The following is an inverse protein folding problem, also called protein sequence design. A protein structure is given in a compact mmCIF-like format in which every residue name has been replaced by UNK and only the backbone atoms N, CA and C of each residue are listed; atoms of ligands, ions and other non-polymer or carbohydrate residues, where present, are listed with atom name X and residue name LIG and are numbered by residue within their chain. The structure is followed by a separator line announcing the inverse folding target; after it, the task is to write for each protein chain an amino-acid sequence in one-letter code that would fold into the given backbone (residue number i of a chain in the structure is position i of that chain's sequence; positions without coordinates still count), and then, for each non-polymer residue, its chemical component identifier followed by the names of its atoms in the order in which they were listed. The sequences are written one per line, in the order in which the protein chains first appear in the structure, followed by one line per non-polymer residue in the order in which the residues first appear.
data_IF_293144165906
#
_entry.id   IF_293144165906
#
_cell.length_a   1.000
_cell.length_b   1.000
_cell.length_c   1.000
_cell.angle_alpha   90.00
_cell.angle_beta   90.00
_cell.angle_gamma   90.00
#
_symmetry.space_group_name_H-M   'P 1'
#
loop_
_entity.id
_entity.type
_entity.pdbx_description
1 polymer ?
#
# COMPACT_ATOMS: atom_id res chain seq x y z
N UNK A 1 11.82 -6.51 -15.01
CA UNK A 1 11.37 -5.31 -15.38
C UNK A 1 12.19 -4.09 -14.17
N UNK A 2 12.01 -4.50 -13.12
CA UNK A 2 12.71 -4.16 -11.66
C UNK A 2 13.64 -4.42 -11.20
N UNK A 3 15.09 -4.32 -11.71
CA UNK A 3 16.64 -4.63 -11.32
C UNK A 3 16.42 -4.34 -9.82
N UNK A 4 16.39 -3.08 -9.00
CA UNK A 4 16.73 -2.09 -8.23
C UNK A 4 15.30 -2.28 -6.93
N UNK A 5 15.57 -2.43 -5.54
CA UNK A 5 14.17 -2.16 -5.01
C UNK A 5 13.76 -0.68 -4.84
N UNK A 6 14.50 0.25 -4.91
CA UNK A 6 13.94 1.69 -5.04
C UNK A 6 12.79 1.91 -5.31
N UNK A 7 12.64 1.68 -7.09
CA UNK A 7 11.70 1.59 -8.10
C UNK A 7 10.28 1.68 -7.25
N UNK A 8 10.17 0.27 -6.67
CA UNK A 8 9.12 -0.83 -5.89
C UNK A 8 8.55 0.05 -5.34
N UNK A 9 9.67 0.50 -3.88
CA UNK A 9 8.96 1.20 -3.36
C UNK A 9 8.69 2.28 -3.29
N UNK A 10 8.78 3.35 -4.37
CA UNK A 10 7.87 4.67 -4.75
C UNK A 10 6.81 4.07 -5.62
N UNK A 11 6.86 2.93 -6.36
CA UNK A 11 5.63 2.44 -7.04
C UNK A 11 4.36 2.01 -6.17
N UNK A 12 5.30 1.12 -5.15
CA UNK A 12 3.76 1.10 -3.99
C UNK A 12 3.47 2.01 -3.58
N UNK A 13 4.31 3.21 -2.73
CA UNK A 13 3.91 4.37 -2.29
C UNK A 13 3.44 5.28 -2.82
N UNK A 14 3.15 5.48 -4.55
CA UNK A 14 2.46 6.07 -5.46
C UNK A 14 1.10 5.94 -5.14
N UNK A 15 0.74 4.13 -5.85
CA UNK A 15 0.02 3.50 -5.59
C UNK A 15 -1.17 3.72 -4.16
N UNK A 16 -0.67 3.68 -3.34
CA UNK A 16 -1.72 4.17 -1.85
C UNK A 16 -1.67 5.46 -1.79
N UNK A 17 -1.19 6.82 -2.24
CA UNK A 17 -1.08 8.46 -2.76
C UNK A 17 -2.18 8.34 -3.45
N UNK A 18 -2.14 7.77 -4.66
CA UNK A 18 -3.80 7.76 -5.50
C UNK A 18 -4.66 7.28 -4.98
N UNK A 19 -4.78 6.28 -4.35
CA UNK A 19 -5.96 5.70 -3.96
C UNK A 19 -5.96 6.38 -2.61
N UNK A 20 -5.71 7.07 -1.73
CA UNK A 20 -5.99 8.52 -0.88
C UNK A 20 -6.33 9.75 -1.70
N UNK A 21 -5.98 9.75 -2.59
CA UNK A 21 -6.19 11.04 -3.15
C UNK A 21 -7.77 10.73 -3.48
N UNK A 22 -8.19 9.77 -4.47
CA UNK A 22 -9.55 9.49 -5.16
C UNK A 22 -10.31 9.08 -3.73
N UNK A 23 -10.32 8.64 -2.48
CA UNK A 23 -11.00 8.22 -1.68
C UNK A 23 -11.25 9.85 -1.32
N UNK A 24 -10.15 10.52 -0.77
CA UNK A 24 -10.57 12.06 -0.48
C UNK A 24 -11.37 12.84 -1.07
N UNK A 25 -11.15 12.96 -2.72
CA UNK A 25 -12.18 13.43 -3.78
C UNK A 25 -13.41 12.74 -3.40
N UNK A 26 -13.70 11.64 -3.25
CA UNK A 26 -15.55 11.26 -2.95
C UNK A 26 -15.92 11.72 -2.04
N UNK A 27 -15.06 11.87 -0.68
CA UNK A 27 -15.58 12.53 0.68
C UNK A 27 -15.60 13.62 0.64
N UNK A 28 -14.93 14.30 0.10
CA UNK A 28 -14.64 16.14 0.34
C UNK A 28 -15.09 16.85 -1.25
N UNK A 29 -15.56 16.20 -2.19
CA UNK A 29 -15.64 16.94 -3.16
C UNK A 29 -17.07 16.22 -3.91
N UNK A 30 -17.00 15.00 -4.31
CA UNK A 30 -18.22 14.88 -4.90
C UNK A 30 -18.37 12.97 -4.10
N UNK A 31 -19.80 13.36 -3.04
CA UNK A 31 -20.66 12.49 -2.29
C UNK A 31 -21.17 11.60 -3.19
N UNK A 32 -21.15 12.04 -4.44
CA UNK A 32 -22.26 10.83 -5.29
C UNK A 32 -21.84 9.74 -6.36
N UNK A 33 -20.58 9.82 -6.11
CA UNK A 33 -19.35 8.63 -6.97
C UNK A 33 -18.81 7.71 -6.12
N UNK A 34 -19.90 6.68 -5.91
CA UNK A 34 -19.85 5.66 -5.25
C UNK A 34 -18.61 4.36 -5.79
N UNK A 35 -18.38 4.80 -7.17
CA UNK A 35 -17.38 3.72 -7.89
C UNK A 35 -15.48 4.12 -7.25
N UNK A 36 -15.45 5.52 -6.72
CA UNK A 36 -14.14 5.94 -6.34
C UNK A 36 -13.52 5.43 -5.03
N UNK A 37 -14.36 5.04 -4.21
CA UNK A 37 -14.16 4.45 -3.37
C UNK A 37 -13.77 2.98 -3.56
N UNK A 38 -13.95 1.76 -4.51
CA UNK A 38 -13.78 0.48 -5.07
C UNK A 38 -12.37 0.89 -5.70
N UNK A 39 -12.48 1.79 -6.37
CA UNK A 39 -11.26 2.01 -7.28
C UNK A 39 -10.47 2.80 -6.36
N UNK A 40 -9.88 2.89 -5.19
CA UNK A 40 -9.10 3.48 -4.04
C UNK A 40 -8.73 2.06 -3.86
N UNK A 41 -9.47 1.65 -3.28
CA UNK A 41 -9.37 0.09 -2.78
C UNK A 41 -8.92 -0.74 -3.35
N UNK A 42 -8.70 -0.55 -4.79
CA UNK A 42 -7.64 -1.33 -5.68
C UNK A 42 -6.78 -0.77 -5.91
N UNK A 43 -6.19 0.33 -5.81
CA UNK A 43 -4.84 0.89 -5.47
C UNK A 43 -4.31 0.72 -4.25
N UNK A 44 -4.59 0.52 -3.04
CA UNK A 44 -4.27 0.00 -1.33
C UNK A 44 -4.02 -1.67 -1.87
N UNK A 45 -5.03 -2.43 -2.72
CA UNK A 45 -4.73 -3.92 -2.95
C UNK A 45 -2.94 -3.85 -3.57
N UNK A 46 -3.23 -2.91 -4.52
CA UNK A 46 -2.44 -3.24 -5.91
C UNK A 46 -0.91 -3.18 -5.63
N UNK A 47 -1.10 -1.98 -3.88
CA UNK A 47 0.87 -1.45 -3.72
C UNK A 47 1.28 -2.56 -2.88
N UNK A 48 0.58 -3.29 -2.21
CA UNK A 48 0.75 -4.88 -1.02
C UNK A 48 2.17 -5.25 -2.15
N UNK A 49 1.61 -5.80 -2.96
CA UNK A 49 2.51 -7.00 -3.94
C UNK A 49 3.94 -5.92 -4.28
N UNK A 50 3.85 -4.51 -4.54
CA UNK A 50 5.22 -3.75 -4.57
C UNK A 50 5.87 -3.64 -3.23
N UNK A 51 5.20 -3.30 -2.38
CA UNK A 51 6.07 -3.47 -1.23
C UNK A 51 6.78 -4.95 -0.99
N UNK A 52 6.23 -5.72 -1.14
CA UNK A 52 6.77 -6.77 -0.33
C UNK A 52 7.58 -7.56 -1.43
N UNK A 53 7.42 -7.27 -2.84
CA UNK A 53 8.76 -7.12 -3.55
C UNK A 53 10.35 -6.23 -3.53
N UNK A 54 9.32 -4.83 -3.14
CA UNK A 54 10.90 -4.44 -2.55
C UNK A 54 11.87 -4.82 -1.31
N UNK A 55 10.82 -5.37 -0.43
CA UNK A 55 11.44 -5.89 0.86
C UNK A 55 12.28 -7.18 0.84
N UNK A 56 11.56 -8.06 -0.54
CA UNK A 56 12.27 -9.31 -0.95
C UNK A 56 13.68 -8.60 -1.71
N UNK A 57 13.77 -8.08 -2.34
CA UNK A 57 14.77 -6.95 -3.51
C UNK A 57 15.75 -6.54 -2.30
N UNK A 58 15.68 -5.81 -1.35
CA UNK A 58 16.16 -4.98 -0.95
C UNK A 58 17.19 -6.26 0.19
N UNK A 59 16.73 -7.52 0.47
CA UNK A 59 17.54 -8.09 1.15
C UNK A 59 18.44 -9.08 -0.19
N UNK A 60 18.37 -9.10 -1.01
CA UNK A 60 19.11 -9.66 -2.44
C UNK A 60 20.08 -8.54 -3.19
N UNK A 61 20.15 -7.40 -2.93
CA UNK A 61 21.28 -6.60 -3.16
C UNK A 61 22.69 -6.15 -2.21
N UNK A 62 23.60 -5.42 -2.70
CA UNK A 62 24.27 -5.32 -1.80
C UNK A 62 24.03 -4.03 -0.98
N UNK A 63 24.68 -3.54 0.01
CA UNK A 63 24.42 -2.80 1.10
C UNK A 63 23.89 -1.51 0.52
N UNK A 64 25.10 -0.93 -0.31
CA UNK A 64 24.86 -0.02 -1.09
C UNK A 64 23.86 0.43 -2.12
N UNK A 65 23.00 -0.40 -2.46
CA UNK A 65 21.60 -0.56 -3.51
C UNK A 65 20.99 -1.30 -2.55
N UNK A 66 20.68 -0.97 -1.59
CA UNK A 66 19.42 -1.43 -0.51
C UNK A 66 19.09 0.21 -0.38
N UNK A 67 17.68 -0.20 0.09
CA UNK A 67 16.84 0.87 0.54
C UNK A 67 17.09 1.75 1.41
N UNK A 68 17.21 2.98 1.15
CA UNK A 68 17.21 4.18 2.63
C UNK A 68 15.73 3.82 4.10
N UNK A 69 16.38 5.26 4.62
CA UNK A 69 15.39 5.61 5.59
C UNK A 69 14.22 5.80 4.67
N UNK A 70 14.02 7.04 3.92
CA UNK A 70 13.08 6.94 3.24
C UNK A 70 12.32 5.96 2.70
N UNK A 71 12.87 5.16 1.59
CA UNK A 71 12.63 3.67 0.97
C UNK A 71 11.46 2.95 1.92
N UNK A 72 12.41 2.97 3.17
CA UNK A 72 11.57 2.08 4.13
C UNK A 72 10.40 2.84 4.49
N UNK A 73 10.29 4.04 4.72
CA UNK A 73 9.09 4.79 4.83
C UNK A 73 7.89 4.47 3.81
N UNK A 74 8.11 4.58 3.08
CA UNK A 74 7.71 4.24 1.33
C UNK A 74 7.01 2.98 1.62
N UNK A 75 7.99 1.97 1.43
CA UNK A 75 7.59 0.22 1.67
C UNK A 75 6.47 0.58 3.29
N UNK A 76 6.67 1.29 4.26
CA UNK A 76 5.73 0.85 5.59
C UNK A 76 4.15 1.13 5.33
N UNK A 77 4.37 2.48 4.44
CA UNK A 77 3.39 2.68 3.86
C UNK A 77 2.26 2.17 2.72
N UNK A 78 3.38 1.69 1.74
CA UNK A 78 2.80 0.84 0.88
C UNK A 78 2.52 -0.39 1.70
N UNK A 79 2.47 -1.09 2.90
CA UNK A 79 2.17 -2.28 3.68
C UNK A 79 0.46 -1.72 4.83
N UNK A 80 0.84 -0.79 4.95
CA UNK A 80 -0.44 -0.01 5.92
C UNK A 80 -1.56 -0.37 5.60
N UNK A 81 -2.27 -0.33 4.21
CA UNK A 81 -3.96 -0.48 4.23
C UNK A 81 -4.22 -2.34 4.46
N UNK A 82 -3.40 -3.00 3.63
CA UNK A 82 -3.22 -4.04 3.89
C UNK A 82 -3.30 -4.74 4.95
N UNK A 83 -2.14 -4.37 5.95
CA UNK A 83 -2.07 -5.02 7.28
C UNK A 83 -3.17 -4.35 8.05
N UNK A 84 -3.82 -3.28 8.01
CA UNK A 84 -5.31 -2.63 8.54
C UNK A 84 -6.57 -3.26 8.33
N UNK A 85 -6.25 -3.94 6.56
CA UNK A 85 -7.03 -4.67 6.47
C UNK A 85 -7.23 -5.91 7.27
N UNK A 86 -6.28 -6.62 7.54
CA UNK A 86 -6.01 -7.95 8.03
C UNK A 86 -6.72 -7.86 9.19
N UNK A 87 -6.00 -6.77 10.27
CA UNK A 87 -6.16 -6.73 11.47
C UNK A 87 -8.08 -6.40 11.61
N UNK A 88 -8.45 -5.57 10.71
CA UNK A 88 -10.32 -5.39 10.87
C UNK A 88 -11.05 -6.96 10.58
N UNK A 89 -10.59 -7.63 9.42
CA UNK A 89 -10.96 -9.23 8.99
C UNK A 89 -10.70 -9.65 10.74
N UNK A 90 -9.41 -9.88 11.28
CA UNK A 90 -9.30 -10.96 12.27
C UNK A 90 -10.35 -10.55 13.45
N UNK A 91 -10.19 -8.92 13.71
CA UNK A 91 -11.37 -8.52 14.86
C UNK A 91 -12.97 -8.74 14.45
N UNK A 92 -13.49 -8.65 13.30
CA UNK A 92 -14.75 -9.52 12.68
C UNK A 92 -14.75 -10.36 12.78
N UNK A 93 -13.75 -11.43 12.75
CA UNK A 93 -14.19 -12.53 12.64
C UNK A 93 -14.11 -13.44 14.40
N UNK A 94 -13.39 -12.76 15.27
CA UNK A 94 -13.47 -13.04 16.80
C UNK A 94 -14.72 -12.49 17.04
N UNK A 95 -15.47 -10.98 16.75
CA UNK A 95 -16.65 -10.93 17.12
C UNK A 95 -17.60 -11.57 16.63
N UNK A 96 -18.01 -12.29 15.65
CA UNK A 96 -18.98 -12.88 15.00
C UNK A 96 -18.81 -13.75 15.66
N UNK A 97 -18.14 -14.86 15.92
CA UNK A 97 -17.54 -16.03 17.04
C UNK A 97 -18.16 -15.79 18.34
N UNK A 98 -18.86 -14.85 18.80
CA UNK A 98 -19.01 -14.29 20.21
C UNK A 98 -20.55 -14.22 20.30
#
# INVERSE_FOLDING_TARGET
MFKYPRPLAHLSFALVMVGLALQSINEYVIKEFTVLVPISVAFYFAAFPFAILTLMRNWRVPREKRIDLWGSVEVGVGLLPFIITVILVIYALYFAKR
#
